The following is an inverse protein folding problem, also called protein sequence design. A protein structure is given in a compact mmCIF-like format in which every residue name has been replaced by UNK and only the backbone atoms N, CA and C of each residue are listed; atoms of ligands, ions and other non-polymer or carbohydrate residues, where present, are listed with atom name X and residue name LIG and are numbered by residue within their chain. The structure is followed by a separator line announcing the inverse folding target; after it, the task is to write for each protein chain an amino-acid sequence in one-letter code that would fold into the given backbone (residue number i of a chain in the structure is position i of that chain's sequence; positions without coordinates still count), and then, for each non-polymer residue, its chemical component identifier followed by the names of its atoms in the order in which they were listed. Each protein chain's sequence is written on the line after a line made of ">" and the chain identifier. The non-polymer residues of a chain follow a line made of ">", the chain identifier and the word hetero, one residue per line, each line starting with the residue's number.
data_IF_386106797289
#
_entry.id   IF_386106797289
#
_cell.length_a   1.000
_cell.length_b   1.000
_cell.length_c   1.000
_cell.angle_alpha   90.00
_cell.angle_beta   90.00
_cell.angle_gamma   90.00
#
_symmetry.space_group_name_H-M   'P 1'
#
loop_
_entity.id
_entity.type
_entity.pdbx_description
1 polymer ?
#
# COMPACT_ATOMS: atom_id res chain seq x y z
N UNK A 1 -2.90 -8.71 -18.55
CA UNK A 1 -2.21 -7.53 -19.03
C UNK A 1 -2.65 -6.33 -18.77
N UNK A 2 -2.14 -5.57 -18.10
CA UNK A 2 -3.01 -4.50 -17.34
C UNK A 2 -2.81 -2.95 -19.04
N UNK A 3 -3.37 -2.24 -19.25
CA UNK A 3 -3.35 -1.38 -19.79
C UNK A 3 -2.78 0.22 -19.58
N UNK A 4 -1.71 0.71 -19.80
CA UNK A 4 -0.72 1.50 -19.20
C UNK A 4 -1.59 2.70 -19.46
N UNK A 5 -1.50 2.85 -20.91
CA UNK A 5 -2.46 4.19 -21.33
C UNK A 5 -3.48 4.56 -20.99
N UNK A 6 -4.08 3.65 -20.98
CA UNK A 6 -5.87 3.90 -20.07
C UNK A 6 -5.53 4.47 -19.06
N UNK A 7 -4.55 3.48 -18.03
CA UNK A 7 -4.57 3.43 -16.66
C UNK A 7 -3.68 4.80 -16.00
N UNK A 8 -3.02 5.39 -17.14
CA UNK A 8 -1.77 6.68 -16.89
C UNK A 8 -2.30 7.74 -15.52
N UNK A 9 -3.25 7.92 -16.49
CA UNK A 9 -3.79 9.59 -15.28
C UNK A 9 -3.98 9.04 -14.06
N UNK A 10 -5.01 7.75 -13.68
CA UNK A 10 -5.07 7.27 -12.34
C UNK A 10 -3.90 7.59 -11.49
N UNK A 11 -2.84 6.24 -12.41
CA UNK A 11 -1.72 5.96 -11.64
C UNK A 11 -0.52 7.18 -11.31
N UNK A 12 -0.98 8.13 -12.47
CA UNK A 12 -0.12 9.11 -11.71
C UNK A 12 -1.27 9.93 -10.41
N UNK A 13 -2.36 9.68 -10.54
CA UNK A 13 -2.85 10.68 -9.50
C UNK A 13 -2.70 9.97 -7.99
N UNK A 14 -2.91 9.06 -7.99
CA UNK A 14 -3.03 7.78 -7.09
C UNK A 14 -1.18 8.12 -6.15
N UNK A 15 -0.33 7.77 -7.23
CA UNK A 15 1.10 8.39 -6.40
C UNK A 15 1.35 9.40 -5.86
N UNK A 16 1.02 10.93 -6.89
CA UNK A 16 1.09 11.89 -6.49
C UNK A 16 0.19 12.72 -5.05
N UNK A 17 -1.12 11.97 -5.10
CA UNK A 17 -2.11 11.90 -3.91
C UNK A 17 -1.40 11.40 -2.86
N UNK A 18 -0.82 10.01 -2.66
CA UNK A 18 -0.05 9.53 -1.82
C UNK A 18 1.09 9.83 -1.46
N UNK A 19 2.08 10.86 -1.95
CA UNK A 19 3.15 11.70 -2.04
C UNK A 19 2.94 13.07 -0.75
N UNK A 20 1.53 13.44 -1.31
CA UNK A 20 1.21 14.67 -0.70
C UNK A 20 0.41 13.92 0.79
N UNK A 21 -0.05 13.58 0.98
CA UNK A 21 -0.73 12.62 1.81
C UNK A 21 0.18 12.16 2.73
N UNK A 22 1.15 11.53 2.60
CA UNK A 22 2.75 11.21 3.33
C UNK A 22 3.14 12.15 4.00
N UNK A 23 3.52 13.46 3.16
CA UNK A 23 3.91 14.84 3.54
C UNK A 23 3.30 15.67 4.58
N UNK A 24 1.91 15.69 4.48
CA UNK A 24 0.73 16.17 5.11
C UNK A 24 0.71 15.64 6.71
N UNK A 25 0.84 14.39 6.71
CA UNK A 25 1.01 13.49 7.87
C UNK A 25 2.08 13.25 8.50
N UNK A 26 3.22 13.33 7.64
CA UNK A 26 4.56 13.64 8.27
C UNK A 26 4.45 14.93 9.32
N UNK A 27 3.97 16.06 8.72
CA UNK A 27 4.24 17.37 9.22
C UNK A 27 3.16 17.73 10.00
N UNK A 28 1.95 17.07 9.85
CA UNK A 28 0.70 17.95 10.82
C UNK A 28 0.78 16.61 12.40
N UNK A 29 1.34 15.52 11.96
CA UNK A 29 1.35 14.03 13.04
C UNK A 29 2.47 14.73 14.09
N UNK A 30 1.96 14.86 15.19
CA UNK A 30 2.40 15.07 16.66
C UNK A 30 2.98 13.74 17.21
N UNK A 31 3.61 12.79 16.26
CA UNK A 31 3.93 11.25 16.53
C UNK A 31 5.36 11.32 16.31
N UNK A 32 5.99 11.27 17.36
CA UNK A 32 7.62 11.00 17.36
C UNK A 32 8.03 10.05 16.17
N UNK A 33 9.33 10.39 15.77
CA UNK A 33 9.53 9.66 14.89
C UNK A 33 10.39 8.03 15.42
N UNK A 34 10.17 8.04 16.92
CA UNK A 34 10.34 6.86 17.63
C UNK A 34 9.52 5.78 17.33
N UNK A 35 9.69 4.50 17.62
CA UNK A 35 8.30 3.71 17.81
C UNK A 35 7.46 4.10 18.95
N UNK A 36 6.10 4.14 18.98
CA UNK A 36 4.96 5.14 19.60
C UNK A 36 5.06 4.21 20.79
N UNK A 37 6.20 4.90 21.54
CA UNK A 37 6.22 4.29 22.67
C UNK A 37 5.51 5.80 24.22
N UNK A 38 4.28 6.12 23.65
CA UNK A 38 2.93 6.71 24.47
C UNK A 38 2.30 6.10 24.18
N UNK A 39 2.01 5.43 25.72
CA UNK A 39 0.74 5.05 26.08
C UNK A 39 -0.63 5.36 25.66
N UNK A 40 -1.25 4.97 24.46
CA UNK A 40 -2.17 4.44 23.92
C UNK A 40 -2.65 3.46 24.47
N UNK A 41 -3.56 2.99 25.41
CA UNK A 41 -4.05 2.06 25.75
C UNK A 41 -5.01 1.14 24.71
N UNK A 42 -4.75 1.46 23.48
CA UNK A 42 -5.52 0.92 22.39
C UNK A 42 -4.43 0.17 21.33
N UNK A 43 -3.05 0.80 21.38
CA UNK A 43 -2.58 0.52 20.09
C UNK A 43 -1.84 -0.64 20.96
N UNK A 44 -1.28 -1.21 22.20
CA UNK A 44 -0.69 -2.05 22.81
C UNK A 44 -1.47 -3.42 22.35
N UNK A 45 -2.98 -3.40 22.10
CA UNK A 45 -3.28 -4.78 21.71
C UNK A 45 -3.48 -4.85 20.67
N UNK A 46 -2.75 -4.30 19.59
CA UNK A 46 -2.32 -5.01 17.93
C UNK A 46 -0.99 -5.12 18.39
N UNK A 47 -0.43 -5.07 18.99
CA UNK A 47 1.52 -5.22 18.80
C UNK A 47 1.34 -4.29 17.24
N UNK A 48 1.09 -2.74 17.49
CA UNK A 48 1.17 -1.61 17.18
C UNK A 48 2.66 -0.99 17.22
N UNK A 49 3.24 -1.43 18.18
CA UNK A 49 4.35 -0.45 18.85
C UNK A 49 5.65 -0.76 18.28
N UNK A 50 5.34 -1.66 17.67
CA UNK A 50 6.63 -1.87 16.75
C UNK A 50 7.16 -1.59 15.16
N UNK A 51 6.29 -0.82 15.15
CA UNK A 51 5.65 0.03 13.74
C UNK A 51 5.93 1.82 13.93
N UNK A 52 6.90 2.29 13.14
CA UNK A 52 7.12 3.52 13.26
C UNK A 52 5.75 4.54 12.26
N UNK A 53 5.60 5.51 13.12
CA UNK A 53 4.48 6.15 12.27
C UNK A 53 4.75 5.75 10.66
N UNK A 54 6.04 6.08 9.67
CA UNK A 54 5.71 5.77 8.54
C UNK A 54 5.73 4.66 8.35
N UNK A 55 5.45 3.50 8.49
CA UNK A 55 5.37 2.02 8.72
C UNK A 55 3.50 2.09 8.65
N UNK A 56 3.14 2.57 9.14
CA UNK A 56 1.48 2.56 9.99
C UNK A 56 0.70 3.19 9.06
N UNK A 57 1.61 4.63 8.33
CA UNK A 57 0.81 5.18 6.91
C UNK A 57 0.47 4.20 5.94
N UNK A 58 1.58 3.23 5.94
CA UNK A 58 2.21 2.91 4.35
C UNK A 58 0.82 1.38 4.74
N UNK A 59 1.19 1.01 5.77
CA UNK A 59 0.11 -0.38 5.86
C UNK A 59 -1.46 0.15 6.02
N UNK A 60 -1.68 1.29 6.59
CA UNK A 60 -2.91 1.86 6.37
C UNK A 60 -3.32 2.05 4.79
N UNK A 61 -2.44 2.07 3.97
CA UNK A 61 -2.67 2.80 2.35
C UNK A 61 -2.74 1.54 1.91
N UNK A 62 -1.99 0.37 1.73
CA UNK A 62 -2.23 -1.39 1.49
C UNK A 62 -3.42 -1.25 1.96
N UNK A 63 -4.06 -1.40 3.11
CA UNK A 63 -5.11 -1.80 3.69
C UNK A 63 -6.76 -1.16 3.22
N UNK A 64 -6.42 -0.43 2.42
CA UNK A 64 -7.68 0.51 1.49
C UNK A 64 -7.37 -0.27 0.21
N UNK A 65 -6.59 -1.29 -0.36
CA UNK A 65 -6.82 -1.72 -1.31
C UNK A 65 -6.44 -3.37 -1.37
N UNK A 66 -6.81 -3.61 0.21
CA UNK A 66 -7.42 -5.40 -0.11
C UNK A 66 -8.43 -5.21 -0.28
N UNK A 67 -8.21 -6.91 -1.41
CA UNK A 67 -9.24 -7.77 -1.98
C UNK A 67 -9.23 -8.95 -1.61
N UNK A 68 -10.16 -9.49 -1.60
CA UNK A 68 -10.25 -11.39 -0.97
C UNK A 68 -11.57 -11.69 -1.94
N UNK A 69 -10.93 -12.85 -2.68
CA UNK A 69 -11.94 -13.91 -3.56
C UNK A 69 -12.18 -14.90 -3.25
N UNK A 70 -13.65 -15.39 -3.29
CA UNK A 70 -13.88 -16.57 -3.25
C UNK A 70 -13.62 -17.86 -3.53
N UNK A 71 -12.46 -17.76 -4.90
CA UNK A 71 -11.93 -18.58 -6.04
C UNK A 71 -10.80 -17.81 -6.35
N UNK A 72 -9.54 -18.06 -7.50
CA UNK A 72 -9.06 -17.75 -8.31
C UNK A 72 -10.14 -17.09 -9.31
N UNK A 73 -11.13 -18.65 -9.55
CA UNK A 73 -11.68 -17.68 -10.93
C UNK A 73 -12.60 -16.34 -11.08
N UNK A 74 -12.92 -16.31 -9.93
CA UNK A 74 -13.43 -15.01 -9.13
C UNK A 74 -12.47 -13.59 -9.37
N UNK A 75 -11.37 -14.17 -8.83
CA UNK A 75 -10.25 -12.81 -9.29
C UNK A 75 -9.93 -12.33 -10.43
N UNK A 76 -9.95 -13.81 -11.24
CA UNK A 76 -9.86 -13.50 -12.73
C UNK A 76 -11.00 -12.94 -13.63
N UNK A 77 -11.76 -13.16 -13.09
CA UNK A 77 -12.75 -12.46 -13.77
C UNK A 77 -13.49 -10.97 -13.16
N UNK A 78 -13.16 -11.14 -11.69
CA UNK A 78 -12.83 -9.38 -11.52
C UNK A 78 -12.04 -8.83 -11.94
N UNK A 79 -11.06 -8.83 -12.16
CA UNK A 79 -9.61 -7.96 -12.42
C UNK A 79 -9.73 -8.10 -14.16
N UNK A 80 -10.14 -9.02 -14.86
CA UNK A 80 -10.41 -8.96 -16.24
C UNK A 80 -11.41 -7.90 -16.93
N UNK A 81 -12.63 -7.82 -15.86
CA UNK A 81 -13.93 -7.30 -15.86
C UNK A 81 -13.50 -5.50 -15.45
N UNK A 82 -12.89 -5.58 -14.78
CA UNK A 82 -12.21 -4.06 -14.61
C UNK A 82 -11.19 -3.12 -15.44
N UNK A 83 -10.03 -4.17 -16.02
CA UNK A 83 -9.25 -3.55 -16.50
C UNK A 83 -10.07 -3.84 -18.25
N UNK A 84 -10.88 -3.67 -18.64
CA UNK A 84 -11.99 -3.31 -19.42
C UNK A 84 -12.67 -2.26 -19.55
N UNK A 85 -13.42 -1.89 -18.51
CA UNK A 85 -14.59 -0.91 -18.18
C UNK A 85 -14.03 -0.18 -17.34
N UNK A 86 -12.57 0.35 -16.49
CA UNK A 86 -12.57 0.91 -15.47
C UNK A 86 -10.74 1.45 -15.48
N UNK A 87 -10.63 3.07 -15.50
CA UNK A 87 -9.71 3.59 -16.06
C UNK A 87 -8.49 3.20 -14.70
N UNK A 88 -8.80 2.69 -13.37
CA UNK A 88 -7.80 2.21 -12.51
C UNK A 88 -7.27 1.07 -13.12
N UNK A 89 -6.24 0.83 -12.51
CA UNK A 89 -5.32 -0.27 -12.67
C UNK A 89 -6.20 -1.08 -10.95
N UNK A 90 -5.96 -2.34 -11.14
CA UNK A 90 -6.53 -3.63 -10.27
C UNK A 90 -5.92 -2.73 -8.60
N UNK A 91 -6.64 -3.18 -7.92
CA UNK A 91 -6.20 -2.67 -6.46
C UNK A 91 -4.48 -2.93 -6.06
N UNK A 92 -4.16 -4.32 -6.42
CA UNK A 92 -2.73 -5.01 -6.26
C UNK A 92 -1.60 -4.28 -6.94
N UNK A 93 -2.33 -3.54 -7.96
CA UNK A 93 -1.30 -3.21 -8.90
C UNK A 93 -0.84 -1.54 -8.45
N UNK A 94 -2.06 -1.09 -7.97
CA UNK A 94 -2.14 0.16 -7.51
C UNK A 94 -1.56 0.73 -6.45
N UNK A 95 -1.46 -0.33 -5.14
CA UNK A 95 -0.77 -0.34 -4.06
C UNK A 95 0.89 -0.55 -4.11
N UNK A 96 1.06 -1.78 -5.23
CA UNK A 96 2.67 -1.83 -5.54
C UNK A 96 3.02 -0.66 -6.41
N UNK A 97 2.44 -0.03 -7.56
CA UNK A 97 2.68 1.10 -8.25
C UNK A 97 3.46 2.21 -7.17
N UNK A 98 1.75 2.34 -6.32
CA UNK A 98 2.33 3.26 -5.02
C UNK A 98 3.45 3.15 -4.30
N UNK A 99 3.57 2.30 -4.34
CA UNK A 99 5.13 1.61 -3.11
C UNK A 99 6.42 1.56 -3.40
N UNK A 100 6.50 1.32 -4.61
CA UNK A 100 7.36 1.31 -5.41
C UNK A 100 7.89 3.11 -6.07
N UNK A 101 7.07 3.56 -6.43
CA UNK A 101 7.33 5.30 -6.01
C UNK A 101 7.58 5.57 -5.10
N UNK A 102 7.95 5.02 -4.38
CA UNK A 102 8.50 5.81 -2.34
C UNK A 102 9.30 5.21 -2.34
N UNK A 103 10.39 5.78 -2.51
CA UNK A 103 11.66 5.93 -1.96
C UNK A 103 12.05 5.90 -0.58
N UNK A 104 11.14 6.27 0.36
CA UNK A 104 10.97 6.14 1.58
C UNK A 104 10.44 4.74 2.30
N UNK A 105 10.09 3.72 1.57
CA UNK A 105 9.12 2.83 1.86
C UNK A 105 10.62 1.49 1.36
N UNK A 106 10.99 1.46 0.12
CA UNK A 106 11.76 0.79 -0.21
C UNK A 106 13.48 0.18 0.67
N UNK A 107 13.32 1.29 1.60
CA UNK A 107 14.20 1.37 3.23
C UNK A 107 13.41 0.30 3.95
N UNK A 108 12.37 0.25 3.91
CA UNK A 108 11.15 0.24 5.36
C UNK A 108 10.81 -1.13 4.53
N UNK A 109 10.24 -1.82 3.45
CA UNK A 109 10.56 -3.18 3.51
C UNK A 109 11.63 -4.07 3.36
N UNK A 110 12.79 -3.43 2.59
CA UNK A 110 13.89 -4.11 2.78
C UNK A 110 14.64 -4.47 4.05
N UNK A 111 14.49 -3.61 5.28
CA UNK A 111 15.26 -3.19 6.70
C UNK A 111 14.54 -4.31 7.37
N UNK A 112 13.13 -4.74 7.46
CA UNK A 112 12.07 -5.86 8.09
C UNK A 112 11.55 -6.54 7.60
N UNK A 113 11.93 -8.05 7.48
CA UNK A 113 12.06 -8.85 6.60
C UNK A 113 9.82 -9.40 6.32
N UNK A 114 9.27 -8.07 6.19
CA UNK A 114 8.00 -8.24 6.28
C UNK A 114 7.52 -9.02 4.82
N UNK A 115 8.24 -8.93 3.58
CA UNK A 115 7.79 -9.21 2.28
C UNK A 115 8.73 -10.12 2.15
N UNK A 116 8.91 -11.07 3.28
CA UNK A 116 9.55 -12.71 2.81
C UNK A 116 7.89 -13.57 2.82
N UNK A 117 7.83 -14.16 1.78
CA UNK A 117 7.07 -15.46 0.83
C UNK A 117 5.43 -15.02 0.90
N UNK A 118 4.70 -15.13 -0.43
CA UNK A 118 4.74 -15.85 -1.46
C UNK A 118 5.23 -16.04 -2.57
N UNK A 119 5.61 -17.19 -2.76
CA UNK A 119 6.05 -17.40 -4.26
C UNK A 119 5.16 -17.35 -5.29
N UNK A 120 5.54 -15.98 -6.47
CA UNK A 120 5.42 -16.21 -7.54
C UNK A 120 6.58 -15.95 -8.49
N UNK A 121 7.16 -16.62 -8.85
CA UNK A 121 8.09 -16.77 -9.80
C UNK A 121 7.32 -16.41 -11.23
N UNK A 122 8.29 -14.93 -11.77
CA UNK A 122 7.67 -14.46 -12.81
C UNK A 122 8.62 -14.73 -13.60
N UNK A 123 8.09 -15.54 -14.66
CA UNK A 123 8.20 -15.75 -15.91
C UNK A 123 8.37 -14.37 -16.95
#
# INVERSE_FOLDING_TARGET
>A
MVNWEKTLTENVADILGNQIAFRAFMENGEVSSSPVHKKSSHFDYFGWDEFTKEQLFFISLAQEGCEAYESEEAEWERSSSQVQRDNHSPNSVRVMGMLESSRKLLIVLLGQSIIRRRNVDFF
#
